data_IF_497439348772
#
_entry.id   IF_497439348772
#
_cell.length_a   1.000
_cell.length_b   1.000
_cell.length_c   1.000
_cell.angle_alpha   90.00
_cell.angle_beta   90.00
_cell.angle_gamma   90.00
#
_symmetry.space_group_name_H-M   'P 1'
#
loop_
_entity.id
_entity.type
_entity.pdbx_description
1 polymer ?
#
# COMPACT_ATOMS: atom_id res chain seq x y z
N UNK A 1 -18.83 5.74 -12.50
CA UNK A 1 -17.70 5.91 -11.55
C UNK A 1 -16.83 4.67 -12.39
N UNK A 2 -15.35 5.73 -12.11
CA UNK A 2 -14.68 4.85 -12.94
C UNK A 2 -13.35 4.00 -11.81
N UNK A 3 -13.26 2.71 -12.53
CA UNK A 3 -12.35 1.51 -11.58
C UNK A 3 -10.73 2.01 -11.67
N UNK A 4 -10.06 1.64 -10.73
CA UNK A 4 -8.73 1.76 -10.99
C UNK A 4 -8.35 0.46 -11.82
N UNK A 5 -8.04 0.16 -12.99
CA UNK A 5 -7.11 -0.44 -13.82
C UNK A 5 -6.05 -1.50 -13.70
N UNK A 6 -5.25 -0.40 -13.16
CA UNK A 6 -3.96 -1.51 -12.69
C UNK A 6 -3.24 -0.27 -11.18
N UNK A 7 -3.01 -1.26 -10.49
CA UNK A 7 -2.06 -1.01 -9.69
C UNK A 7 -0.49 -1.69 -9.55
N UNK A 8 0.32 -0.38 -9.12
CA UNK A 8 1.80 -0.19 -9.58
C UNK A 8 2.51 -0.08 -7.71
N UNK A 9 2.83 -1.12 -7.27
CA UNK A 9 3.87 -0.31 -6.23
C UNK A 9 5.17 -0.79 -5.97
N UNK A 10 5.62 0.29 -5.70
CA UNK A 10 7.17 0.05 -5.81
C UNK A 10 7.98 0.97 -4.56
N UNK A 11 8.77 -0.47 -3.93
CA UNK A 11 9.62 0.28 -2.79
C UNK A 11 9.13 0.88 -1.65
N UNK A 12 7.69 0.29 -1.45
CA UNK A 12 6.32 0.71 -0.17
C UNK A 12 6.49 -0.33 0.75
N UNK A 13 7.35 0.01 1.63
CA UNK A 13 7.18 -1.01 3.04
C UNK A 13 7.51 -2.31 2.45
N UNK A 14 7.10 -3.30 2.89
CA UNK A 14 7.30 -4.83 2.45
C UNK A 14 7.25 -5.18 1.26
N UNK A 15 6.84 -3.83 0.74
CA UNK A 15 6.59 -4.13 -1.42
C UNK A 15 7.54 -3.99 -2.13
N UNK A 16 8.72 -4.98 -2.17
CA UNK A 16 9.55 -4.21 -3.33
C UNK A 16 8.90 -3.90 -4.69
N UNK A 17 8.37 -4.51 -4.98
CA UNK A 17 7.35 -4.19 -6.59
C UNK A 17 6.55 -5.69 -6.68
N UNK A 18 5.15 -4.67 -7.20
CA UNK A 18 3.55 -5.15 -6.88
C UNK A 18 2.78 -4.76 -8.18
N UNK A 19 2.75 -5.70 -9.16
CA UNK A 19 1.55 -4.92 -10.45
C UNK A 19 0.69 -6.19 -10.44
N UNK A 20 -0.53 -5.55 -10.47
CA UNK A 20 -1.61 -5.81 -10.62
C UNK A 20 -2.96 -5.31 -11.18
N UNK A 21 -3.41 -6.18 -12.00
CA UNK A 21 -4.52 -5.70 -12.84
C UNK A 21 -5.83 -6.10 -11.68
N UNK A 22 -6.55 -5.02 -11.80
CA UNK A 22 -7.80 -4.63 -10.66
C UNK A 22 -8.77 -4.90 -10.99
N UNK A 23 -9.50 -5.88 -10.70
CA UNK A 23 -11.25 -6.05 -10.95
C UNK A 23 -11.51 -5.42 -9.84
N UNK A 24 -13.45 -5.31 -10.35
CA UNK A 24 -14.41 -4.67 -9.07
C UNK A 24 -13.83 -5.31 -7.82
N UNK A 25 -13.58 -6.73 -7.41
CA UNK A 25 -13.34 -7.23 -5.93
C UNK A 25 -12.04 -7.95 -6.55
N UNK A 26 -11.23 -7.48 -5.54
CA UNK A 26 -9.72 -7.69 -5.80
C UNK A 26 -9.66 -8.50 -4.19
N UNK A 27 -9.16 -9.83 -3.75
CA UNK A 27 -8.57 -10.07 -2.60
C UNK A 27 -7.41 -10.72 -2.27
N UNK A 28 -7.26 -10.38 -1.18
CA UNK A 28 -5.34 -10.52 -1.14
C UNK A 28 -5.25 -12.00 0.24
N UNK A 29 -4.82 -12.58 0.19
CA UNK A 29 -4.74 -14.09 1.20
C UNK A 29 -3.13 -14.43 1.03
N UNK A 30 -2.37 -14.86 2.17
CA UNK A 30 -1.55 -15.49 2.75
C UNK A 30 -0.96 -15.12 3.93
N UNK A 31 0.20 -15.68 4.86
CA UNK A 31 0.51 -15.84 6.15
C UNK A 31 0.51 -14.52 6.69
N UNK A 32 0.44 -14.41 7.73
CA UNK A 32 0.24 -13.05 8.93
C UNK A 32 1.56 -12.69 8.14
N UNK A 33 1.95 -11.00 8.69
CA UNK A 33 2.98 -10.14 7.75
C UNK A 33 3.11 -10.54 6.63
N UNK A 34 3.09 -11.06 5.81
CA UNK A 34 3.42 -10.93 4.20
C UNK A 34 3.04 -9.77 3.40
N UNK A 35 2.96 -8.69 4.29
CA UNK A 35 2.26 -6.83 3.36
C UNK A 35 1.31 -6.82 2.68
N UNK A 36 0.12 -7.99 3.21
CA UNK A 36 -0.96 -7.58 2.47
C UNK A 36 -1.58 -6.23 3.23
N UNK A 37 -0.94 -5.89 4.26
CA UNK A 37 -1.98 -4.71 4.79
C UNK A 37 -0.85 -3.46 4.22
N UNK A 38 0.39 -3.27 3.40
CA UNK A 38 0.91 -2.69 2.71
C UNK A 38 -0.01 -2.39 1.47
N UNK A 39 -0.47 -3.38 0.61
CA UNK A 39 -0.92 -3.18 -0.33
C UNK A 39 -2.13 -2.10 0.03
N UNK A 40 -2.65 -2.48 1.00
CA UNK A 40 -3.95 -1.43 1.19
C UNK A 40 -3.75 -0.28 1.77
N UNK A 41 -2.44 -0.33 2.44
CA UNK A 41 -1.63 1.08 2.81
C UNK A 41 -1.13 2.30 2.09
N UNK A 42 -0.75 1.45 0.94
CA UNK A 42 -0.18 2.06 -0.54
C UNK A 42 -1.46 2.46 -1.26
N UNK A 43 -2.84 2.21 -1.30
CA UNK A 43 -3.51 3.16 -1.63
C UNK A 43 -4.24 3.90 -0.64
N UNK A 44 -4.44 4.07 0.55
CA UNK A 44 -4.03 4.53 1.52
C UNK A 44 -3.56 5.95 1.18
N UNK A 45 -2.03 6.21 0.94
CA UNK A 45 -1.45 6.47 0.49
C UNK A 45 -1.64 7.35 -0.78
N UNK A 46 -2.44 7.37 -1.67
CA UNK A 46 -3.14 8.27 -2.11
C UNK A 46 -5.03 8.97 -1.62
N UNK A 47 -5.19 8.20 -0.78
CA UNK A 47 -6.92 8.52 -0.50
C UNK A 47 -5.87 10.09 0.67
N UNK A 48 -5.31 9.64 1.50
CA UNK A 48 -4.85 10.90 2.35
C UNK A 48 -4.85 12.26 1.48
N UNK A 49 -4.41 12.35 0.08
CA UNK A 49 -4.14 13.53 -0.73
C UNK A 49 -5.68 14.27 -0.21
N UNK A 50 -7.00 13.64 -0.64
CA UNK A 50 -8.42 14.03 -0.70
C UNK A 50 -8.70 14.16 0.63
N UNK A 51 -8.43 13.01 1.59
CA UNK A 51 -9.30 12.80 2.91
C UNK A 51 -9.15 12.62 3.86
N UNK A 52 -7.69 13.44 4.27
CA UNK A 52 -7.00 13.69 5.58
C UNK A 52 -5.83 13.47 5.79
N UNK A 53 -5.43 13.49 7.32
CA UNK A 53 -3.79 13.45 7.21
C UNK A 53 -3.56 12.14 7.42
N UNK A 54 -2.46 12.00 6.66
CA UNK A 54 -1.39 10.84 6.26
C UNK A 54 -1.43 9.67 7.27
N UNK A 55 -1.34 9.75 8.84
CA UNK A 55 -1.19 9.05 9.77
C UNK A 55 -2.50 8.30 9.92
N UNK A 56 -3.85 9.19 9.69
CA UNK A 56 -4.86 8.02 9.47
C UNK A 56 -5.09 7.24 8.53
N UNK A 57 -4.18 6.87 7.80
CA UNK A 57 -4.48 5.95 6.34
C UNK A 57 -2.99 5.32 6.52
N UNK A 58 -1.70 5.66 7.08
CA UNK A 58 -0.13 4.36 6.88
C UNK A 58 -0.28 4.63 8.80
N UNK A 59 0.83 3.45 8.77
CA UNK A 59 0.77 3.45 9.97
C UNK A 59 2.56 3.77 9.85
N UNK A 60 3.08 4.48 10.70
CA UNK A 60 4.34 4.68 10.62
C UNK A 60 4.87 5.91 11.90
N UNK A 61 5.92 5.49 12.60
CA UNK A 61 6.58 6.52 13.22
C UNK A 61 7.46 7.09 12.77
N UNK A 62 7.96 7.27 11.70
CA UNK A 62 8.92 8.09 10.96
C UNK A 62 8.98 7.51 8.98
N UNK A 63 9.22 8.60 8.61
CA UNK A 63 9.33 8.52 7.02
C UNK A 63 10.15 7.32 6.45
N UNK A 64 10.94 7.23 6.99
CA UNK A 64 11.48 5.68 6.68
C UNK A 64 11.03 4.86 6.83
N UNK A 65 9.95 4.55 7.39
CA UNK A 65 8.60 3.00 7.66
C UNK A 65 8.15 3.31 5.86
N UNK A 66 8.21 4.45 5.05
CA UNK A 66 7.19 4.45 3.85
C UNK A 66 7.74 3.21 3.01
N UNK A 67 9.28 2.79 2.84
CA UNK A 67 10.57 2.49 2.26
C UNK A 67 10.67 1.22 2.22
N UNK A 68 10.91 0.70 1.06
CA UNK A 68 11.23 -1.32 1.38
C UNK A 68 12.72 -1.28 2.15
N UNK A 69 12.71 -2.38 2.81
CA UNK A 69 13.55 -2.48 3.86
C UNK A 69 14.58 -1.49 4.47
N UNK A 70 13.67 -0.81 5.57
CA UNK A 70 14.35 -0.63 6.57
C UNK A 70 15.44 -0.89 7.10
N UNK A 71 15.85 -2.51 7.01
CA UNK A 71 16.98 -3.31 7.19
C UNK A 71 18.26 -3.06 6.64
N UNK A 72 18.90 -2.06 6.56
CA UNK A 72 20.41 -2.22 6.33
C UNK A 72 21.19 -1.99 7.47
#
# INVERSE_FOLDING_TARGET
MALVKTLEIVNFKSVRHLRLSCRRVNVFIGKPNTGKSNILESIGLLSHICYGNLGSFIRMEDVLDLFYDRDL
#
